data_IF_000568093985
#
_entry.id   IF_000568093985
#
_cell.length_a   1.000
_cell.length_b   1.000
_cell.length_c   1.000
_cell.angle_alpha   90.00
_cell.angle_beta   90.00
_cell.angle_gamma   90.00
#
_symmetry.space_group_name_H-M   'P 1'
#
loop_
_entity.id
_entity.type
_entity.pdbx_description
1 polymer ?
#
# COMPACT_ATOMS: atom_id res chain seq x y z
N UNK A 1 42.71 27.58 -17.43
CA UNK A 1 43.37 27.05 -18.46
C UNK A 1 43.30 25.91 -18.38
N UNK A 2 41.54 25.29 -18.71
CA UNK A 2 40.62 23.67 -18.51
C UNK A 2 40.00 23.69 -19.62
N UNK A 3 39.27 25.26 -19.84
CA UNK A 3 37.99 25.37 -20.77
C UNK A 3 38.34 24.91 -22.18
N UNK A 4 39.69 25.15 -22.72
CA UNK A 4 39.92 25.18 -24.46
C UNK A 4 39.64 23.94 -24.47
N UNK A 5 40.24 22.81 -23.76
CA UNK A 5 40.18 21.29 -24.74
C UNK A 5 38.89 20.87 -24.60
N UNK A 6 37.73 21.06 -24.00
CA UNK A 6 36.03 20.72 -23.87
C UNK A 6 35.90 21.40 -24.95
N UNK A 7 35.76 22.75 -25.61
CA UNK A 7 34.95 23.31 -26.47
C UNK A 7 35.57 22.61 -28.01
N UNK A 8 36.64 21.71 -28.69
CA UNK A 8 37.11 21.44 -28.90
C UNK A 8 36.56 20.19 -29.57
N UNK A 9 36.49 19.12 -28.70
CA UNK A 9 35.67 18.12 -28.01
C UNK A 9 34.32 17.89 -28.68
N UNK A 10 33.65 18.90 -28.42
CA UNK A 10 32.36 19.28 -28.67
C UNK A 10 31.69 19.93 -30.12
N UNK A 11 33.07 20.63 -30.53
CA UNK A 11 33.07 20.75 -32.41
C UNK A 11 33.15 19.70 -32.91
N UNK A 12 34.08 19.03 -32.80
CA UNK A 12 34.26 17.14 -32.99
C UNK A 12 33.40 16.32 -33.18
N UNK A 13 32.58 16.30 -32.11
CA UNK A 13 31.40 15.57 -31.99
C UNK A 13 30.51 15.95 -33.02
N UNK A 14 30.03 17.71 -32.71
CA UNK A 14 28.92 18.20 -33.83
C UNK A 14 29.44 17.83 -35.21
N UNK A 15 30.31 17.81 -35.73
CA UNK A 15 30.84 17.68 -37.45
C UNK A 15 30.40 16.09 -37.58
N UNK A 16 30.72 15.38 -36.83
CA UNK A 16 30.69 14.17 -37.34
C UNK A 16 28.91 13.66 -37.37
N UNK A 17 28.16 14.15 -36.35
CA UNK A 17 26.57 13.83 -36.43
C UNK A 17 26.26 14.69 -37.78
N UNK A 18 26.54 16.11 -38.12
CA UNK A 18 25.82 16.89 -39.10
C UNK A 18 25.77 16.28 -40.57
N UNK A 19 27.42 14.83 -40.93
CA UNK A 19 27.36 14.97 -42.08
C UNK A 19 27.01 13.24 -42.76
N UNK A 20 26.04 12.79 -41.33
CA UNK A 20 25.90 11.18 -41.87
C UNK A 20 23.99 11.14 -41.66
N UNK A 21 23.48 11.81 -42.84
CA UNK A 21 22.24 11.89 -43.50
C UNK A 21 20.66 12.25 -43.22
N UNK A 22 20.68 13.60 -43.67
CA UNK A 22 18.96 13.54 -44.44
C UNK A 22 17.82 13.11 -43.17
N UNK A 23 18.66 14.28 -42.22
CA UNK A 23 17.85 15.00 -41.26
C UNK A 23 16.70 15.91 -42.54
N UNK A 24 15.22 15.89 -42.53
CA UNK A 24 14.48 16.68 -42.36
C UNK A 24 12.94 16.62 -42.19
N UNK A 25 12.49 15.48 -42.95
CA UNK A 25 11.44 15.60 -43.31
C UNK A 25 10.55 14.13 -42.37
N UNK A 26 11.57 13.18 -41.51
CA UNK A 26 10.83 12.37 -40.99
C UNK A 26 10.67 12.59 -39.98
N UNK A 27 11.31 13.69 -38.96
CA UNK A 27 11.17 14.00 -37.75
C UNK A 27 9.70 15.10 -37.18
N UNK A 28 9.26 15.31 -38.42
CA UNK A 28 7.88 16.27 -37.74
C UNK A 28 6.75 15.62 -37.29
N UNK A 29 6.47 14.43 -37.90
CA UNK A 29 5.51 13.45 -37.25
C UNK A 29 5.80 12.59 -36.76
N UNK A 30 7.16 12.23 -36.13
CA UNK A 30 7.41 11.29 -35.30
C UNK A 30 7.71 11.89 -33.55
N UNK A 31 8.05 13.35 -33.43
CA UNK A 31 8.29 13.97 -32.01
C UNK A 31 6.50 14.29 -31.47
N UNK A 32 5.57 14.64 -32.38
CA UNK A 32 4.65 15.19 -31.25
C UNK A 32 3.68 14.00 -31.22
N UNK A 33 3.96 12.78 -31.62
CA UNK A 33 3.74 11.43 -31.03
C UNK A 33 4.39 11.02 -30.40
N UNK A 34 5.47 11.02 -30.19
CA UNK A 34 6.33 10.41 -29.32
C UNK A 34 7.01 10.95 -27.63
N UNK A 35 6.74 12.22 -28.19
CA UNK A 35 6.53 13.23 -26.93
C UNK A 35 5.76 13.21 -26.09
N UNK A 36 4.31 13.16 -26.84
CA UNK A 36 3.49 13.03 -25.80
C UNK A 36 2.86 11.40 -26.02
N UNK A 37 3.41 10.59 -26.32
CA UNK A 37 2.98 8.87 -25.90
C UNK A 37 4.08 8.81 -25.06
N UNK A 38 5.41 9.46 -24.46
CA UNK A 38 6.17 9.33 -23.82
C UNK A 38 5.58 9.47 -22.95
N UNK A 39 5.36 10.67 -22.60
CA UNK A 39 4.37 11.50 -21.62
C UNK A 39 3.08 11.17 -20.46
N UNK A 40 2.62 10.31 -22.00
CA UNK A 40 1.80 9.52 -21.49
C UNK A 40 2.00 7.98 -20.68
N UNK A 41 3.26 7.58 -21.29
CA UNK A 41 4.11 6.34 -20.64
C UNK A 41 4.24 6.66 -19.27
N UNK A 42 4.99 7.90 -19.74
CA UNK A 42 5.36 8.39 -17.69
C UNK A 42 4.48 8.70 -17.04
N UNK A 43 3.68 9.23 -17.44
CA UNK A 43 2.15 9.44 -16.17
C UNK A 43 1.57 8.51 -15.99
N UNK A 44 1.63 7.30 -16.84
CA UNK A 44 0.98 5.10 -16.80
C UNK A 44 1.75 5.01 -15.74
N UNK A 45 2.97 5.00 -15.87
CA UNK A 45 4.04 4.49 -14.95
C UNK A 45 4.29 5.33 -13.85
N UNK A 46 4.24 6.51 -13.36
CA UNK A 46 4.11 6.97 -12.42
C UNK A 46 3.45 6.81 -11.45
N UNK A 47 1.77 6.92 -12.07
CA UNK A 47 0.73 6.38 -11.19
C UNK A 47 0.53 4.54 -10.97
N UNK A 48 1.11 3.98 -11.82
CA UNK A 48 1.27 2.89 -11.19
C UNK A 48 2.09 2.54 -10.02
N UNK A 49 3.38 3.67 -10.09
CA UNK A 49 4.21 3.45 -9.09
C UNK A 49 3.68 4.12 -7.76
N UNK A 50 2.90 5.46 -8.15
CA UNK A 50 2.46 6.03 -6.69
C UNK A 50 1.13 4.84 -6.16
N UNK A 51 0.56 4.16 -7.03
CA UNK A 51 -0.60 3.22 -6.57
C UNK A 51 0.09 1.93 -5.76
N UNK A 52 1.26 1.83 -6.35
CA UNK A 52 2.02 0.55 -5.65
C UNK A 52 2.38 1.25 -4.16
N UNK A 53 3.07 2.07 -3.84
CA UNK A 53 3.67 2.77 -2.51
C UNK A 53 2.76 3.24 -1.90
N UNK A 54 1.05 3.57 -2.48
CA UNK A 54 -0.23 3.63 -1.33
C UNK A 54 -0.47 2.39 -1.09
N UNK A 55 -0.27 1.44 -1.74
CA UNK A 55 -0.73 -0.11 -1.25
C UNK A 55 -0.59 -0.68 0.17
N UNK A 56 0.71 -0.17 0.35
CA UNK A 56 1.72 -1.11 1.64
C UNK A 56 1.56 0.12 2.62
N UNK A 57 -0.04 1.06 3.09
CA UNK A 57 -0.08 1.47 3.81
C UNK A 57 -1.47 1.18 4.86
N UNK A 58 -2.23 0.63 3.96
CA UNK A 58 -3.47 0.31 4.88
C UNK A 58 -2.57 -0.72 5.79
N UNK A 59 -2.56 -0.73 6.74
CA UNK A 59 -2.04 -1.63 8.30
C UNK A 59 -3.13 -2.14 8.65
N UNK A 60 -3.67 -3.60 8.20
CA UNK A 60 -4.95 -4.47 8.75
C UNK A 60 -4.68 -4.57 9.99
N UNK A 61 -4.87 -3.64 10.85
CA UNK A 61 -4.76 -3.85 12.07
C UNK A 61 -5.48 -2.35 13.15
N UNK A 62 -6.25 -0.80 12.43
CA UNK A 62 -6.79 0.27 13.00
C UNK A 62 -8.23 0.28 12.74
N UNK A 63 -8.60 -0.50 11.71
CA UNK A 63 -10.02 -0.02 11.24
C UNK A 63 -10.94 -0.76 12.70
N UNK A 64 -11.42 -0.23 13.64
CA UNK A 64 -12.79 -1.06 14.29
C UNK A 64 -13.60 -1.78 13.17
N UNK A 65 -13.82 -2.67 13.57
CA UNK A 65 -14.59 -3.89 13.06
C UNK A 65 -15.82 -4.33 13.84
N UNK A 66 -17.00 -4.56 13.74
CA UNK A 66 -18.09 -5.46 14.48
C UNK A 66 -17.89 -6.44 14.42
N UNK A 67 -17.97 -7.99 15.92
CA UNK A 67 -18.35 -8.74 15.31
C UNK A 67 -19.17 -9.37 16.58
N UNK A 68 -19.51 -10.58 16.90
CA UNK A 68 -20.85 -11.52 17.65
C UNK A 68 -19.38 -12.29 18.56
N UNK A 69 -19.46 -12.35 19.56
CA UNK A 69 -18.45 -13.44 20.22
C UNK A 69 -19.56 -14.63 20.51
N UNK A 70 -18.46 -16.22 20.00
CA UNK A 70 -18.39 -17.29 19.61
C UNK A 70 -18.63 -17.42 20.59
N UNK A 71 -17.66 -17.50 21.80
CA UNK A 71 -17.64 -18.03 23.11
C UNK A 71 -16.83 -17.71 23.96
N UNK A 72 -16.16 -17.70 25.40
CA UNK A 72 -15.79 -17.00 26.10
C UNK A 72 -15.31 -18.06 27.10
N UNK A 73 -14.25 -18.32 27.43
CA UNK A 73 -13.94 -19.16 29.14
C UNK A 73 -13.51 -17.89 30.21
N UNK A 74 -14.18 -17.29 30.80
CA UNK A 74 -13.87 -16.28 31.73
C UNK A 74 -12.74 -17.19 33.28
N UNK A 75 -12.64 -18.30 33.30
CA UNK A 75 -11.71 -19.27 34.01
C UNK A 75 -9.82 -18.78 33.45
N UNK A 76 -9.97 -19.41 31.93
CA UNK A 76 -9.14 -19.37 31.25
C UNK A 76 -8.84 -18.35 30.51
N UNK A 77 -9.42 -16.91 30.46
CA UNK A 77 -9.28 -15.73 30.15
C UNK A 77 -8.94 -16.12 28.44
N UNK A 78 -9.71 -16.62 27.62
CA UNK A 78 -9.79 -16.59 26.35
C UNK A 78 -11.01 -16.93 25.44
N UNK A 79 -11.35 -16.37 24.45
CA UNK A 79 -12.34 -16.59 23.76
C UNK A 79 -12.19 -16.77 22.17
N UNK A 80 -13.38 -15.98 21.21
CA UNK A 80 -13.23 -16.01 19.67
C UNK A 80 -14.54 -15.14 19.43
N UNK A 81 -14.39 -14.57 18.67
CA UNK A 81 -14.85 -13.54 18.11
C UNK A 81 -15.20 -14.30 16.36
N UNK A 82 -16.63 -14.10 16.59
CA UNK A 82 -16.81 -14.38 14.59
C UNK A 82 -16.68 -12.27 13.59
N UNK A 83 -16.11 -12.39 12.61
CA UNK A 83 -16.61 -10.81 12.14
C UNK A 83 -17.59 -11.61 11.72
N UNK A 84 -18.29 -10.28 11.01
CA UNK A 84 -18.83 -10.13 9.95
C UNK A 84 -18.76 -10.71 8.21
N UNK A 85 -17.39 -11.60 8.52
CA UNK A 85 -17.44 -12.13 7.00
C UNK A 85 -16.91 -13.43 7.87
N UNK A 86 -17.40 -13.60 8.81
CA UNK A 86 -17.76 -15.42 9.64
C UNK A 86 -15.82 -15.88 9.59
N UNK A 87 -15.11 -14.65 9.99
CA UNK A 87 -13.49 -15.04 9.99
C UNK A 87 -13.69 -15.07 11.80
N UNK A 88 -12.78 -16.75 11.96
CA UNK A 88 -12.74 -16.60 13.29
C UNK A 88 -11.26 -15.81 13.78
N UNK A 89 -11.62 -14.93 15.07
CA UNK A 89 -10.79 -13.94 15.58
C UNK A 89 -10.50 -14.20 17.11
N UNK A 90 -9.43 -14.87 17.14
CA UNK A 90 -8.45 -15.22 18.77
C UNK A 90 -8.67 -13.72 19.71
N UNK A 91 -9.23 -13.93 20.85
CA UNK A 91 -9.06 -12.79 21.98
C UNK A 91 -9.01 -13.22 22.75
N UNK A 92 -8.08 -12.26 23.77
CA UNK A 92 -7.84 -12.96 25.04
C UNK A 92 -7.79 -11.56 25.86
N UNK A 93 -8.30 -12.08 26.72
CA UNK A 93 -8.67 -11.13 28.03
C UNK A 93 -8.03 -9.68 28.74
N UNK A 94 -6.48 -9.65 28.50
CA UNK A 94 -6.08 -8.22 28.42
C UNK A 94 -6.24 -7.37 27.40
N UNK A 95 -6.94 -7.63 26.49
CA UNK A 95 -7.10 -7.01 25.28
C UNK A 95 -8.31 -6.16 25.34
N UNK A 96 -9.20 -6.50 26.12
CA UNK A 96 -10.99 -6.22 26.50
C UNK A 96 -10.41 -4.59 27.11
N UNK A 97 -11.01 -3.87 26.23
CA UNK A 97 -10.94 -2.56 27.34
C UNK A 97 -12.26 -2.50 28.09
N UNK A 98 -12.24 -1.79 29.82
CA UNK A 98 -13.44 -1.39 30.87
C UNK A 98 -12.79 -2.28 31.73
N UNK A 99 -13.19 -2.39 33.19
CA UNK A 99 -13.49 -3.19 33.95
C UNK A 99 -13.32 -4.27 34.17
N UNK A 100 -14.60 -5.20 32.99
CA UNK A 100 -14.86 -6.48 32.91
C UNK A 100 -14.34 -6.81 32.07
N UNK A 101 -13.06 -7.92 32.45
CA UNK A 101 -11.86 -9.06 31.32
C UNK A 101 -12.74 -10.20 30.92
N UNK A 102 -14.26 -9.98 30.94
CA UNK A 102 -14.87 -11.17 30.53
C UNK A 102 -15.90 -11.08 29.45
N UNK A 103 -16.37 -10.97 28.65
CA UNK A 103 -17.39 -11.31 27.19
C UNK A 103 -18.38 -11.95 27.73
N UNK A 104 -19.30 -11.93 27.23
CA UNK A 104 -20.84 -13.26 27.07
C UNK A 104 -20.72 -13.65 25.80
N UNK A 105 -21.47 -15.21 25.72
CA UNK A 105 -21.48 -15.86 24.66
C UNK A 105 -22.80 -14.67 23.61
N UNK A 106 -22.39 -14.40 22.37
CA UNK A 106 -23.47 -13.44 21.22
C UNK A 106 -23.85 -12.26 21.38
N UNK A 107 -22.37 -11.83 22.53
CA UNK A 107 -22.31 -10.38 22.76
C UNK A 107 -21.66 -9.64 21.34
N UNK A 108 -22.23 -8.36 21.23
CA UNK A 108 -21.81 -7.38 20.16
C UNK A 108 -20.71 -6.54 20.86
N UNK A 109 -19.78 -7.24 19.93
CA UNK A 109 -18.91 -6.35 20.43
C UNK A 109 -17.80 -5.28 19.04
N UNK A 110 -16.99 -4.39 19.78
CA UNK A 110 -16.34 -3.72 18.98
C UNK A 110 -14.43 -4.28 18.39
N UNK A 111 -14.19 -4.83 17.84
CA UNK A 111 -12.84 -4.75 17.81
C UNK A 111 -11.65 -4.21 16.57
N UNK A 112 -10.63 -4.45 17.64
CA UNK A 112 -9.29 -4.36 16.20
C UNK A 112 -8.68 -5.66 15.88
N UNK A 113 -8.56 -5.93 14.93
CA UNK A 113 -7.45 -7.34 14.80
C UNK A 113 -6.49 -7.27 13.92
N UNK A 114 -5.30 -8.23 14.16
CA UNK A 114 -4.16 -8.11 13.43
C UNK A 114 -4.47 -9.65 12.53
N UNK A 115 -3.53 -10.14 11.45
CA UNK A 115 -2.91 -11.35 11.30
C UNK A 115 -1.35 -11.47 11.97
N UNK A 116 -1.11 -12.45 12.83
CA UNK A 116 -0.33 -12.93 13.35
C UNK A 116 -0.29 -14.12 13.07
N UNK A 117 0.68 -14.53 12.67
CA UNK A 117 1.32 -16.19 11.97
C UNK A 117 0.14 -17.20 11.52
N UNK A 118 -0.17 -16.13 10.48
CA UNK A 118 -1.75 -16.46 10.02
C UNK A 118 -3.04 -16.99 10.39
N UNK A 119 -3.10 -16.41 12.04
CA UNK A 119 -4.31 -16.11 12.50
C UNK A 119 -4.73 -15.10 13.17
N UNK A 120 -5.85 -14.61 12.92
CA UNK A 120 -6.60 -13.37 13.74
C UNK A 120 -6.34 -13.25 14.65
N UNK A 121 -6.03 -12.22 15.46
CA UNK A 121 -5.41 -11.97 17.05
C UNK A 121 -6.21 -10.46 17.44
N UNK A 122 -7.54 -10.35 18.05
CA UNK A 122 -8.16 -9.43 18.79
C UNK A 122 -6.82 -8.27 19.62
N UNK A 123 -6.38 -7.02 19.10
CA UNK A 123 -5.23 -6.24 19.90
C UNK A 123 -6.14 -5.45 20.91
N UNK A 124 -7.54 -5.11 20.56
CA UNK A 124 -8.97 -4.24 21.19
C UNK A 124 -9.72 -4.49 20.86
N UNK A 125 -10.55 -4.84 22.09
CA UNK A 125 -11.54 -5.24 22.17
C UNK A 125 -12.69 -4.18 23.06
N UNK A 126 -14.16 -3.57 22.81
CA UNK A 126 -14.84 -2.87 23.33
C UNK A 126 -16.04 -3.31 22.94
N UNK A 127 -17.06 -3.30 24.00
CA UNK A 127 -18.55 -3.91 24.65
C UNK A 127 -19.35 -2.78 23.64
N UNK A 128 -20.13 -3.09 23.14
CA UNK A 128 -21.20 -2.39 22.36
C UNK A 128 -22.26 -2.60 23.44
N UNK A 129 -23.21 -1.71 24.33
CA UNK A 129 -24.40 -2.01 24.71
C UNK A 129 -25.49 -1.04 23.97
#
# INVERSE_FOLDING_TARGET
>A
MINSLVELLAFFMLKEYCDNNKNYYKQQYTTYTKEKMRTFIYLSLLSAFLCFTLSTNITAGENWQDGIVKWFNAKAGYGQIISQQEEDIFVHHSVIEGSQKKLMTHQRVQYQAIKEQGRWKAIKVKIIN
#
